data_IF_469754616834
#
_entry.id   IF_469754616834
#
_cell.length_a   1.000
_cell.length_b   1.000
_cell.length_c   1.000
_cell.angle_alpha   90.00
_cell.angle_beta   90.00
_cell.angle_gamma   90.00
#
_symmetry.space_group_name_H-M   'P 1'
#
loop_
_entity.id
_entity.type
_entity.pdbx_description
1 polymer ?
#
# COMPACT_ATOMS: atom_id res chain seq x y z
N UNK A 1 -2.22 -30.68 -4.11
CA UNK A 1 -0.90 -29.88 -4.86
C UNK A 1 -1.31 -28.82 -5.22
N UNK A 2 -0.86 -27.42 -4.76
CA UNK A 2 -1.66 -26.66 -5.04
C UNK A 2 -0.37 -25.66 -5.56
N UNK A 3 0.09 -25.88 -6.52
CA UNK A 3 1.25 -25.05 -6.84
C UNK A 3 1.20 -23.51 -7.63
N UNK A 4 0.87 -22.92 -6.93
CA UNK A 4 0.03 -21.49 -7.19
C UNK A 4 0.70 -20.66 -5.65
N UNK A 5 1.34 -19.83 -5.89
CA UNK A 5 1.82 -18.39 -6.92
C UNK A 5 2.97 -17.83 -7.37
N UNK A 6 3.67 -17.75 -8.11
CA UNK A 6 4.71 -17.37 -8.75
C UNK A 6 4.66 -16.38 -9.64
N UNK A 7 3.78 -15.60 -10.21
CA UNK A 7 3.24 -15.35 -11.57
C UNK A 7 2.25 -15.23 -11.95
N UNK A 8 1.62 -14.69 -13.22
CA UNK A 8 0.55 -14.09 -13.51
C UNK A 8 0.50 -14.78 -15.11
N UNK A 9 -0.65 -14.77 -15.51
CA UNK A 9 -1.11 -15.16 -16.78
C UNK A 9 -0.64 -13.80 -17.90
N UNK A 10 0.18 -14.28 -19.24
CA UNK A 10 0.80 -13.37 -19.99
C UNK A 10 -0.24 -12.02 -20.35
N UNK A 11 -1.79 -12.66 -20.72
CA UNK A 11 -2.58 -11.63 -20.71
C UNK A 11 -2.59 -10.67 -19.69
N UNK A 12 -2.63 -11.49 -19.00
CA UNK A 12 -3.05 -10.09 -17.16
C UNK A 12 -1.66 -9.21 -17.37
N UNK A 13 -0.69 -9.73 -17.21
CA UNK A 13 0.79 -9.08 -17.53
C UNK A 13 1.01 -7.71 -18.56
N UNK A 14 0.74 -8.06 -19.73
CA UNK A 14 0.28 -7.23 -20.80
C UNK A 14 -0.73 -6.27 -20.58
N UNK A 15 -1.83 -6.42 -19.90
CA UNK A 15 -2.32 -5.40 -19.09
C UNK A 15 -2.01 -4.59 -18.06
N UNK A 16 -1.33 -5.21 -16.92
CA UNK A 16 -0.84 -4.09 -16.07
C UNK A 16 0.24 -3.86 -17.25
N UNK A 17 0.78 -3.71 -17.99
CA UNK A 17 2.03 -3.23 -18.86
C UNK A 17 1.79 -1.27 -18.96
N UNK A 18 -0.04 -1.48 -19.25
CA UNK A 18 -1.14 -0.36 -19.86
C UNK A 18 -1.07 0.92 -18.20
N UNK A 19 -1.37 -0.27 -16.93
CA UNK A 19 -1.52 0.89 -16.01
C UNK A 19 -0.42 1.76 -15.15
N UNK A 20 -1.33 2.82 -14.64
CA UNK A 20 -0.02 3.14 -13.85
C UNK A 20 -0.80 3.58 -11.91
N UNK A 21 -0.13 3.43 -11.19
CA UNK A 21 -0.30 3.93 -9.88
C UNK A 21 -0.64 5.58 -10.09
N UNK A 22 -1.81 6.01 -9.31
CA UNK A 22 -2.04 7.13 -9.41
C UNK A 22 -2.22 7.49 -7.73
N UNK A 23 -1.48 8.24 -6.96
CA UNK A 23 -1.78 8.83 -5.63
C UNK A 23 -2.21 10.33 -5.58
N UNK A 24 -3.58 10.22 -4.66
CA UNK A 24 -3.96 11.67 -4.13
C UNK A 24 -3.05 12.36 -3.54
N UNK A 25 -2.40 13.49 -4.13
CA UNK A 25 -1.85 13.97 -3.34
C UNK A 25 -2.47 15.03 -2.62
N UNK A 26 -1.98 15.03 -1.37
CA UNK A 26 -3.05 16.04 -0.36
C UNK A 26 -2.80 17.41 -1.44
N UNK A 27 -3.26 18.82 -1.48
CA UNK A 27 -2.86 19.87 -1.91
C UNK A 27 -2.30 20.47 -0.78
N UNK A 28 -0.97 20.68 -0.72
CA UNK A 28 -0.77 21.73 0.14
C UNK A 28 -1.53 23.01 0.45
N UNK A 29 -1.92 22.97 2.02
CA UNK A 29 -2.87 24.07 1.96
C UNK A 29 -1.97 25.21 2.18
N UNK A 30 -2.64 26.24 1.48
CA UNK A 30 -1.88 27.96 1.29
C UNK A 30 -1.37 27.96 2.79
N UNK A 31 0.13 27.44 2.63
CA UNK A 31 1.04 28.02 3.62
C UNK A 31 2.09 28.68 3.07
N UNK A 32 1.63 30.00 2.04
CA UNK A 32 2.59 30.94 1.76
C UNK A 32 3.70 31.29 2.98
N UNK A 33 4.70 30.38 2.84
CA UNK A 33 6.01 30.16 4.06
C UNK A 33 6.76 29.14 4.31
N UNK A 34 7.82 29.00 3.27
CA UNK A 34 9.34 28.70 3.58
C UNK A 34 9.59 27.68 4.54
N UNK A 35 8.79 26.20 3.68
CA UNK A 35 9.02 24.93 4.34
C UNK A 35 9.14 23.63 3.47
N UNK A 36 10.04 24.39 2.31
CA UNK A 36 10.49 23.37 1.63
C UNK A 36 11.41 22.78 1.76
N UNK A 37 11.42 21.21 2.11
CA UNK A 37 12.02 19.91 2.42
C UNK A 37 13.92 20.26 2.44
N UNK A 38 14.10 20.18 3.24
CA UNK A 38 15.84 21.03 3.43
C UNK A 38 16.77 19.61 3.07
N UNK A 39 16.45 18.55 2.14
CA UNK A 39 16.74 17.86 2.16
C UNK A 39 17.34 17.33 0.43
N UNK A 40 18.28 18.60 0.26
CA UNK A 40 19.13 18.33 -0.99
C UNK A 40 20.17 17.74 -0.93
N UNK A 41 20.17 16.29 -1.53
CA UNK A 41 20.88 15.10 -1.70
C UNK A 41 20.81 14.92 -3.23
N UNK A 42 22.00 14.00 -3.17
CA UNK A 42 22.83 13.44 -4.44
C UNK A 42 22.16 12.79 -5.20
N UNK A 43 20.88 13.51 -6.04
CA UNK A 43 19.99 12.67 -6.60
C UNK A 43 20.63 13.02 -8.14
N UNK A 44 20.26 11.42 -9.38
CA UNK A 44 20.83 11.33 -10.83
C UNK A 44 19.89 12.15 -11.33
N UNK A 45 18.80 13.03 -11.16
CA UNK A 45 18.41 13.68 -12.71
C UNK A 45 18.38 15.33 -11.77
N UNK A 46 18.90 16.06 -13.21
CA UNK A 46 19.45 17.23 -12.84
C UNK A 46 17.57 18.05 -13.08
N UNK A 47 17.49 18.97 -11.45
CA UNK A 47 16.49 19.76 -10.98
C UNK A 47 16.86 21.34 -12.08
N UNK A 48 17.13 21.88 -11.64
CA UNK A 48 17.30 23.35 -11.81
C UNK A 48 18.36 23.74 -11.64
N UNK A 49 18.86 25.46 -11.67
CA UNK A 49 19.85 26.13 -11.52
C UNK A 49 19.37 26.60 -10.31
N UNK A 50 19.99 27.13 -9.25
CA UNK A 50 19.98 28.46 -8.66
C UNK A 50 21.34 28.97 -8.43
N UNK A 51 21.50 30.32 -7.66
CA UNK A 51 22.36 31.31 -7.80
C UNK A 51 23.38 30.41 -6.88
N UNK A 52 24.39 30.72 -6.46
CA UNK A 52 25.52 30.48 -5.80
C UNK A 52 24.93 30.93 -4.14
N UNK A 53 25.31 30.02 -2.93
CA UNK A 53 25.73 30.79 -1.84
C UNK A 53 26.56 30.23 -1.06
N UNK A 54 27.01 31.05 -0.39
CA UNK A 54 27.80 30.89 0.35
C UNK A 54 27.57 29.86 1.41
N UNK A 55 28.64 28.56 1.23
CA UNK A 55 28.61 27.55 1.92
C UNK A 55 27.87 26.00 0.94
N UNK A 56 27.92 26.27 -0.24
CA UNK A 56 27.75 25.52 -1.50
C UNK A 56 28.34 24.63 -1.66
N UNK A 57 28.29 23.41 -1.86
CA UNK A 57 29.25 22.16 -2.11
C UNK A 57 29.98 22.88 -3.70
N UNK A 58 31.25 23.07 -3.69
CA UNK A 58 31.97 23.67 -5.01
C UNK A 58 32.04 22.79 -6.22
N UNK A 59 31.64 21.34 -6.00
CA UNK A 59 31.34 19.97 -6.65
C UNK A 59 30.04 19.98 -7.65
N UNK A 60 29.45 21.15 -7.26
CA UNK A 60 27.66 21.18 -7.50
C UNK A 60 27.53 22.21 -8.72
N UNK A 61 28.69 22.83 -8.51
CA UNK A 61 28.91 24.59 -9.36
C UNK A 61 28.57 24.03 -10.50
N UNK A 62 27.99 24.55 -11.19
CA UNK A 62 27.89 24.44 -13.13
C UNK A 62 28.89 25.57 -13.69
N UNK A 63 30.50 24.98 -13.92
CA UNK A 63 31.53 25.51 -14.42
C UNK A 63 30.68 26.12 -16.19
N UNK A 64 29.85 25.43 -16.81
CA UNK A 64 29.72 25.63 -18.16
C UNK A 64 29.06 26.67 -17.92
N UNK A 65 27.66 27.06 -17.21
CA UNK A 65 26.93 28.05 -16.79
C UNK A 65 27.76 29.34 -16.33
N UNK A 66 28.37 29.02 -15.77
CA UNK A 66 29.32 30.09 -15.12
C UNK A 66 30.18 30.85 -16.63
N UNK A 67 31.05 29.73 -17.28
CA UNK A 67 31.92 30.72 -18.46
C UNK A 67 30.35 31.25 -19.47
N UNK A 68 29.46 30.51 -19.62
CA UNK A 68 28.64 31.05 -20.95
C UNK A 68 28.01 32.74 -20.10
N UNK A 69 27.74 32.67 -18.61
CA UNK A 69 27.06 33.91 -17.99
C UNK A 69 27.20 34.68 -17.15
N UNK A 70 28.85 34.36 -16.75
CA UNK A 70 29.97 35.17 -15.62
C UNK A 70 28.98 35.23 -14.21
N UNK A 71 27.65 34.28 -13.98
CA UNK A 71 27.19 34.29 -12.51
C UNK A 71 27.19 32.97 -12.49
N UNK A 72 27.94 32.53 -11.16
CA UNK A 72 27.66 31.09 -10.16
C UNK A 72 26.22 30.04 -9.84
N UNK A 73 26.15 29.47 -10.59
CA UNK A 73 24.86 28.90 -10.09
C UNK A 73 25.63 27.46 -9.59
N UNK A 74 24.67 26.63 -8.79
CA UNK A 74 24.57 25.91 -8.41
C UNK A 74 23.94 24.60 -8.41
N UNK A 75 23.74 23.63 -9.51
CA UNK A 75 23.30 22.50 -9.91
C UNK A 75 22.34 21.97 -8.66
N UNK A 76 21.21 21.79 -8.69
CA UNK A 76 19.87 21.21 -7.67
C UNK A 76 19.67 19.94 -8.62
N UNK A 77 20.07 18.70 -7.60
CA UNK A 77 19.97 17.48 -7.87
C UNK A 77 18.39 17.31 -7.43
N UNK A 78 17.19 16.69 -8.08
CA UNK A 78 16.40 15.89 -7.15
C UNK A 78 16.33 14.65 -6.50
N UNK A 79 16.74 14.59 -5.14
CA UNK A 79 16.54 13.56 -4.26
C UNK A 79 15.56 12.61 -5.25
N UNK A 80 16.48 11.52 -5.36
CA UNK A 80 15.46 10.13 -5.93
C UNK A 80 14.66 8.96 -4.97
N UNK A 81 14.64 10.04 -3.51
CA UNK A 81 13.55 9.80 -3.13
C UNK A 81 11.62 9.13 -2.98
N UNK A 82 11.70 10.34 -4.12
CA UNK A 82 10.20 10.51 -4.67
C UNK A 82 9.40 9.21 -5.48
N UNK A 83 10.50 7.90 -5.84
CA UNK A 83 10.00 7.22 -6.66
C UNK A 83 9.83 5.88 -6.23
N UNK A 84 9.73 5.67 -4.50
CA UNK A 84 9.67 4.53 -3.89
C UNK A 84 8.05 4.12 -3.43
N UNK A 85 7.71 3.15 -3.87
CA UNK A 85 6.56 2.85 -3.43
C UNK A 85 6.28 1.74 -2.25
N UNK A 86 6.20 1.82 -1.30
CA UNK A 86 5.84 0.92 -0.15
C UNK A 86 4.69 -0.24 -0.43
N UNK A 87 5.07 -1.48 -0.33
CA UNK A 87 4.00 -2.34 -0.08
C UNK A 87 3.80 -3.05 0.89
N UNK A 88 2.70 -2.06 2.31
CA UNK A 88 3.13 -2.80 3.71
C UNK A 88 1.93 -4.00 3.28
N UNK A 89 2.12 -4.89 3.69
CA UNK A 89 1.08 -6.31 3.39
C UNK A 89 0.83 -7.28 5.19
N UNK A 90 -0.17 -6.76 5.25
CA UNK A 90 -0.84 -7.84 6.31
C UNK A 90 -0.60 -9.21 6.49
N UNK A 91 0.80 -10.14 7.17
CA UNK A 91 -0.07 -11.35 7.21
C UNK A 91 -0.30 -12.14 8.59
N UNK A 92 -0.73 -11.42 9.04
CA UNK A 92 -1.28 -11.64 10.22
C UNK A 92 -1.96 -13.26 10.46
N UNK A 93 -2.16 -13.70 11.56
CA UNK A 93 -3.38 -15.33 11.59
C UNK A 93 -4.84 -15.03 10.67
N UNK A 94 -5.49 -13.64 10.76
CA UNK A 94 -6.39 -13.34 10.62
C UNK A 94 -6.44 -13.02 8.86
N UNK A 95 -5.59 -12.61 8.53
CA UNK A 95 -5.41 -13.33 6.95
C UNK A 95 -5.29 -14.66 6.50
N UNK A 96 -5.19 -15.96 7.42
CA UNK A 96 -5.09 -16.60 6.90
C UNK A 96 -6.49 -17.66 6.99
N UNK A 97 -7.30 -16.87 6.13
CA UNK A 97 -8.52 -17.51 6.00
C UNK A 97 -9.21 -17.09 4.68
N UNK A 98 -10.31 -18.21 4.45
CA UNK A 98 -10.88 -18.72 2.95
C UNK A 98 -10.29 -19.45 2.47
N UNK A 99 -10.23 -20.00 1.26
CA UNK A 99 -9.47 -21.21 0.68
C UNK A 99 -9.34 -21.02 -1.14
N UNK A 100 -8.08 -21.88 -1.57
CA UNK A 100 -8.20 -21.51 -2.76
C UNK A 100 -7.48 -20.12 -2.95
N UNK A 101 -8.32 -19.80 -4.28
CA UNK A 101 -7.89 -18.03 -4.94
C UNK A 101 -8.66 -17.08 -4.24
N UNK A 102 -9.58 -17.22 -3.45
CA UNK A 102 -10.27 -16.61 -2.27
C UNK A 102 -9.80 -16.58 -1.09
N UNK A 103 -8.41 -16.96 -0.71
CA UNK A 103 -7.94 -17.07 0.65
C UNK A 103 -7.16 -15.65 0.69
N UNK A 104 -7.77 -14.93 1.43
CA UNK A 104 -7.33 -13.78 1.91
C UNK A 104 -5.49 -13.35 1.47
N UNK A 105 -4.93 -14.03 2.38
CA UNK A 105 -3.54 -13.93 2.79
C UNK A 105 -2.78 -13.90 1.15
N UNK A 106 -3.08 -15.25 0.38
CA UNK A 106 -2.80 -15.12 -1.10
C UNK A 106 -3.44 -14.31 -1.91
N UNK A 107 -4.38 -13.37 -1.57
CA UNK A 107 -5.43 -12.47 -2.59
C UNK A 107 -4.41 -11.43 -2.40
N UNK A 108 -4.24 -11.02 -0.80
CA UNK A 108 -3.10 -10.05 -1.09
C UNK A 108 -1.85 -9.96 -1.57
N UNK A 109 -1.29 -10.79 -1.27
CA UNK A 109 -0.15 -10.96 -2.01
C UNK A 109 0.08 -11.19 -3.72
N UNK A 110 -1.09 -11.42 -3.93
CA UNK A 110 -1.11 -11.34 -5.25
C UNK A 110 -1.42 -10.00 -5.33
N UNK A 111 -2.02 -9.30 -4.98
CA UNK A 111 -2.37 -8.30 -5.31
C UNK A 111 -1.32 -7.03 -4.91
N UNK A 112 -0.50 -7.00 -3.81
CA UNK A 112 0.35 -6.79 -4.26
C UNK A 112 1.80 -6.91 -5.11
N UNK A 113 1.93 -8.28 -5.47
CA UNK A 113 2.49 -8.73 -6.91
C UNK A 113 2.36 -7.81 -7.94
N UNK A 114 0.96 -7.81 -8.09
CA UNK A 114 0.60 -7.05 -9.64
C UNK A 114 0.55 -5.69 -9.31
N UNK A 115 0.55 -4.94 -8.39
CA UNK A 115 0.69 -3.91 -7.96
C UNK A 115 2.73 -3.56 -8.08
N UNK A 116 3.41 -4.25 -7.55
CA UNK A 116 4.61 -3.91 -7.67
C UNK A 116 5.37 -4.46 -9.00
N UNK A 117 4.41 -4.88 -10.05
CA UNK A 117 4.90 -4.94 -11.70
C UNK A 117 4.63 -3.56 -12.29
N UNK A 118 3.07 -3.22 -11.83
CA UNK A 118 2.43 -2.03 -12.36
C UNK A 118 3.55 -1.15 -12.21
N UNK A 119 3.91 -0.46 -10.67
CA UNK A 119 5.15 0.06 -10.48
C UNK A 119 6.47 0.20 -10.61
N UNK A 120 7.28 -1.03 -10.62
CA UNK A 120 8.55 -0.93 -11.51
C UNK A 120 8.08 -0.86 -13.10
N UNK A 121 7.32 -0.74 -14.07
CA UNK A 121 7.05 -0.88 -15.18
C UNK A 121 6.75 0.50 -15.36
N UNK A 122 6.54 1.51 -14.41
CA UNK A 122 6.75 2.97 -14.95
C UNK A 122 7.92 3.86 -14.01
N UNK A 123 9.15 2.67 -13.80
CA UNK A 123 10.15 2.96 -12.99
C UNK A 123 10.16 3.64 -11.43
N UNK A 124 9.45 2.91 -10.95
CA UNK A 124 9.86 3.62 -9.78
C UNK A 124 10.11 1.91 -8.76
N UNK A 125 10.79 2.58 -7.86
CA UNK A 125 11.42 1.50 -6.75
C UNK A 125 10.06 1.17 -5.63
N UNK A 126 10.34 0.06 -5.71
CA UNK A 126 9.49 -1.02 -4.89
C UNK A 126 10.04 -1.75 -3.29
N UNK A 127 9.00 -1.34 -2.14
CA UNK A 127 9.95 -1.88 -1.41
C UNK A 127 8.57 -2.85 -0.76
N UNK A 128 8.81 -3.90 -0.30
CA UNK A 128 7.52 -5.25 0.32
C UNK A 128 7.88 -5.08 1.66
N UNK A 129 7.27 -4.87 2.90
CA UNK A 129 7.41 -5.20 3.79
C UNK A 129 5.34 -5.58 4.23
N UNK A 130 6.14 -6.73 5.44
CA UNK A 130 5.53 -7.50 6.03
C UNK A 130 4.96 -7.00 7.36
N UNK A 131 3.51 -7.31 7.57
CA UNK A 131 3.12 -6.57 9.03
C UNK A 131 2.48 -7.84 9.49
N UNK A 132 3.70 -8.01 10.83
CA UNK A 132 3.71 -8.96 12.03
C UNK A 132 3.74 -8.45 13.15
N UNK A 133 3.27 -9.00 14.67
CA UNK A 133 3.34 -8.57 15.76
C UNK A 133 3.79 -7.26 16.10
N UNK A 134 3.43 -6.32 15.73
CA UNK A 134 3.98 -4.96 15.53
C UNK A 134 4.67 -4.19 15.20
N UNK A 135 5.31 -5.53 14.11
CA UNK A 135 6.70 -5.39 13.63
C UNK A 135 6.69 -5.46 11.71
N UNK A 136 7.49 -4.61 10.84
CA UNK A 136 7.55 -4.26 10.04
C UNK A 136 8.82 -5.11 9.45
N UNK A 137 8.65 -6.37 8.96
CA UNK A 137 9.35 -7.25 8.20
C UNK A 137 9.63 -6.61 6.75
N UNK A 138 11.18 -6.47 6.68
CA UNK A 138 11.77 -5.94 5.33
C UNK A 138 11.64 -7.27 4.26
N UNK A 139 11.02 -7.24 3.00
CA UNK A 139 11.18 -8.04 1.83
C UNK A 139 11.79 -7.42 1.10
N UNK A 140 11.74 -7.85 -0.08
CA UNK A 140 12.67 -7.23 -1.53
C UNK A 140 12.18 -5.93 -1.90
N UNK A 141 13.66 -5.49 -2.28
CA UNK A 141 13.52 -4.04 -2.92
C UNK A 141 13.69 -4.07 -4.53
N UNK A 142 12.99 -3.76 -5.01
CA UNK A 142 12.20 -4.27 -6.51
C UNK A 142 12.90 -2.70 -7.35
N UNK A 143 14.04 -2.64 -8.21
CA UNK A 143 13.93 -1.25 -8.71
C UNK A 143 13.77 -1.58 -10.37
N UNK A 144 13.97 -2.53 -10.95
CA UNK A 144 13.45 -3.08 -12.14
C UNK A 144 13.10 -4.49 -12.24
N UNK A 145 12.46 -4.68 -13.83
CA UNK A 145 11.95 -5.40 -14.26
C UNK A 145 12.16 -7.45 -13.59
N UNK A 146 13.63 -7.40 -13.60
CA UNK A 146 14.32 -8.35 -13.54
C UNK A 146 14.11 -9.14 -12.07
N UNK A 147 13.99 -8.19 -11.36
CA UNK A 147 13.91 -8.09 -9.77
C UNK A 147 12.31 -8.73 -9.52
N UNK A 148 11.21 -9.04 -10.84
CA UNK A 148 9.69 -9.40 -10.02
C UNK A 148 9.57 -10.76 -9.55
N UNK A 149 10.10 -11.27 -10.57
CA UNK A 149 10.30 -13.15 -10.23
C UNK A 149 10.62 -13.04 -8.52
N UNK A 150 12.11 -12.31 -7.78
CA UNK A 150 12.17 -12.43 -6.65
C UNK A 150 11.41 -11.96 -5.75
N UNK A 151 11.12 -10.47 -5.94
CA UNK A 151 9.56 -10.55 -5.60
C UNK A 151 8.10 -11.13 -5.17
N UNK A 152 7.56 -11.89 -6.71
CA UNK A 152 6.77 -12.65 -6.61
C UNK A 152 7.35 -14.21 -5.76
N UNK A 153 8.29 -14.73 -5.80
CA UNK A 153 8.51 -15.85 -5.27
C UNK A 153 8.77 -15.51 -3.33
N UNK A 154 8.82 -14.18 -3.11
CA UNK A 154 8.99 -13.90 -2.08
C UNK A 154 7.34 -13.90 -1.13
N UNK A 155 6.87 -13.06 -2.21
CA UNK A 155 5.47 -12.77 -1.43
C UNK A 155 4.81 -14.34 -1.76
N UNK A 156 5.06 -15.03 -2.68
CA UNK A 156 4.50 -16.89 -2.90
C UNK A 156 4.66 -17.83 -1.36
N UNK A 157 5.97 -17.38 -0.90
CA UNK A 157 6.59 -18.09 0.05
C UNK A 157 5.93 -17.67 1.49
N UNK A 158 5.65 -16.37 1.65
CA UNK A 158 5.20 -15.84 2.94
C UNK A 158 4.05 -16.59 3.48
N UNK A 159 4.00 -16.73 4.83
CA UNK A 159 2.93 -17.56 5.60
C UNK A 159 2.59 -16.52 6.50
N UNK A 160 1.32 -16.53 6.64
CA UNK A 160 0.05 -16.36 7.39
C UNK A 160 0.75 -16.41 9.13
N UNK A 161 -0.14 -15.30 10.05
CA UNK A 161 0.42 -16.09 11.57
C UNK A 161 1.00 -14.72 12.42
N UNK A 162 0.74 -14.64 13.52
CA UNK A 162 0.74 -13.87 14.34
C UNK A 162 -0.12 -12.45 14.66
N UNK A 163 -0.34 -11.64 14.96
CA UNK A 163 -1.47 -10.54 15.07
C UNK A 163 -0.61 -9.06 14.38
N UNK A 164 -2.03 -8.35 13.75
CA UNK A 164 -1.55 -7.17 12.70
C UNK A 164 -0.31 -6.02 13.43
N UNK A 165 -1.28 -5.63 14.95
CA UNK A 165 -0.56 -4.64 15.65
C UNK A 165 -0.63 -3.84 14.76
N UNK A 166 -1.40 -2.96 14.01
CA UNK A 166 -1.05 -1.74 13.18
C UNK A 166 -0.54 -0.58 13.65
N UNK A 167 -1.50 -0.16 15.21
CA UNK A 167 -1.46 0.94 16.00
C UNK A 167 0.33 0.92 16.79
N UNK A 168 1.14 -0.22 16.17
CA UNK A 168 2.10 -0.29 17.06
C UNK A 168 3.22 0.47 15.83
N UNK A 169 2.91 -0.18 14.59
CA UNK A 169 4.03 -0.14 13.18
C UNK A 169 3.36 1.10 12.56
N UNK A 170 2.45 2.13 12.83
CA UNK A 170 2.28 3.28 12.13
C UNK A 170 2.98 4.11 11.79
N UNK A 171 4.01 4.72 13.50
CA UNK A 171 5.04 5.59 13.69
C UNK A 171 6.36 5.35 12.09
N UNK A 172 6.79 4.02 11.75
CA UNK A 172 7.37 3.24 11.23
C UNK A 172 6.69 3.50 9.59
N UNK A 173 5.55 3.55 9.16
CA UNK A 173 5.04 3.40 8.04
C UNK A 173 4.77 4.72 7.80
N UNK A 174 4.62 5.75 8.62
CA UNK A 174 4.65 7.27 8.09
C UNK A 174 5.62 7.50 7.37
N UNK A 175 7.00 7.46 8.00
CA UNK A 175 8.47 7.58 7.22
C UNK A 175 8.00 7.27 5.86
N UNK A 176 7.28 6.66 5.13
CA UNK A 176 7.52 6.32 3.73
C UNK A 176 6.17 7.34 2.84
N UNK A 177 7.01 8.34 2.07
CA UNK A 177 5.99 9.26 1.32
C UNK A 177 4.93 8.44 0.56
N UNK A 178 5.16 7.12 0.24
CA UNK A 178 3.99 6.58 -0.65
C UNK A 178 3.72 5.48 -0.66
N UNK A 179 2.91 4.79 0.34
CA UNK A 179 2.14 3.77 1.07
C UNK A 179 1.26 3.06 0.88
N UNK A 180 0.96 1.84 0.38
CA UNK A 180 -0.11 1.22 -0.13
C UNK A 180 -0.56 0.13 1.56
N UNK A 181 -1.31 0.07 1.97
CA UNK A 181 -1.40 -1.29 3.12
C UNK A 181 -2.23 -2.21 2.57
N UNK A 182 -2.35 -3.15 2.60
CA UNK A 182 -2.96 -4.38 2.56
C UNK A 182 -3.55 -5.00 3.80
N UNK A 183 -4.21 -4.80 4.30
CA UNK A 183 -5.09 -5.99 5.36
C UNK A 183 -6.87 -5.45 5.47
N UNK A 184 -7.03 -6.79 6.26
CA UNK A 184 -8.80 -6.44 6.56
C UNK A 184 -8.99 -5.25 7.42
N UNK A 185 -7.78 -5.16 8.60
CA UNK A 185 -8.29 -3.78 9.14
C UNK A 185 -9.05 -4.56 10.47
N UNK A 186 -9.51 -5.63 10.94
CA UNK A 186 -10.07 -6.00 11.91
C UNK A 186 -9.95 -6.45 13.03
N UNK A 187 -8.56 -5.59 13.31
CA UNK A 187 -8.05 -5.19 14.37
C UNK A 187 -8.82 -4.51 15.24
N UNK A 188 -8.87 -4.63 16.64
CA UNK A 188 -9.42 -2.95 17.15
C UNK A 188 -8.66 -1.93 17.17
N UNK A 189 -7.51 -1.54 16.93
CA UNK A 189 -6.81 -0.28 17.36
C UNK A 189 -6.41 -0.08 15.69
N UNK A 190 -7.13 -0.64 14.44
CA UNK A 190 -6.91 -0.17 13.16
C UNK A 190 -7.31 1.40 13.19
N UNK A 191 -7.85 2.01 13.89
CA UNK A 191 -7.80 3.80 13.29
C UNK A 191 -6.47 4.21 13.89
N UNK A 192 -5.89 3.68 15.25
CA UNK A 192 -4.45 4.44 15.21
C UNK A 192 -2.99 3.91 14.07
N UNK A 193 -3.44 3.23 13.47
CA UNK A 193 -2.30 2.33 12.89
C UNK A 193 -2.93 3.28 11.21
N UNK A 194 -4.16 3.43 11.02
CA UNK A 194 -4.04 3.91 9.56
C UNK A 194 -4.25 5.48 9.87
N UNK A 195 -4.58 5.80 11.13
CA UNK A 195 -3.89 7.47 11.46
C UNK A 195 -2.61 8.11 11.48
N UNK A 196 -1.58 6.81 11.21
CA UNK A 196 -0.33 7.04 10.38
C UNK A 196 0.49 7.33 9.10
N UNK A 197 -0.98 6.59 8.15
CA UNK A 197 -0.80 6.35 7.09
C UNK A 197 -0.60 7.64 6.31
N UNK A 198 -1.50 8.49 6.51
CA UNK A 198 -1.72 9.82 6.39
C UNK A 198 -0.94 11.11 6.81
N UNK A 199 -0.88 11.90 6.36
CA UNK A 199 0.00 13.03 6.57
C UNK A 199 0.51 14.33 4.91
N UNK A 200 1.13 15.42 5.58
CA UNK A 200 1.66 16.56 4.39
C UNK A 200 2.27 16.05 3.71
N UNK A 201 2.61 15.87 2.25
CA UNK A 201 3.11 14.96 1.38
C UNK A 201 3.45 13.49 1.32
N UNK A 202 2.90 12.87 2.26
CA UNK A 202 2.36 11.20 1.78
C UNK A 202 0.97 11.28 1.16
N UNK A 203 1.13 10.12 0.32
CA UNK A 203 0.26 10.01 -1.11
C UNK A 203 0.14 8.30 -0.42
N UNK A 204 -1.27 7.97 -0.77
CA UNK A 204 -1.25 6.32 -0.42
C UNK A 204 -2.55 5.25 -0.65
N UNK A 205 -3.05 4.19 -0.14
CA UNK A 205 -4.10 3.85 -0.51
C UNK A 205 -4.30 2.41 0.56
N UNK A 206 -5.31 2.70 1.10
CA UNK A 206 -5.63 1.46 1.94
C UNK A 206 -6.68 0.15 0.83
N UNK A 207 -6.47 -1.13 0.89
CA UNK A 207 -6.52 -1.66 0.09
C UNK A 207 -7.47 -2.84 1.18
N UNK A 208 -8.37 -2.83 1.63
CA UNK A 208 -9.29 -3.53 2.36
C UNK A 208 -9.81 -5.05 2.14
N UNK A 209 -8.87 -6.04 2.25
CA UNK A 209 -8.91 -7.44 1.98
C UNK A 209 -10.06 -8.42 2.61
N UNK A 210 -11.58 -8.20 2.34
CA UNK A 210 -12.29 -9.49 3.18
C UNK A 210 -12.80 -10.38 2.40
N UNK A 211 -12.66 -11.45 3.18
CA UNK A 211 -13.25 -13.26 2.54
C UNK A 211 -14.58 -12.84 1.97
N UNK A 212 -15.43 -13.49 1.26
CA UNK A 212 -16.81 -13.71 1.04
C UNK A 212 -17.94 -14.03 2.19
N UNK A 213 -17.50 -15.41 3.20
CA UNK A 213 -18.20 -14.97 4.37
C UNK A 213 -17.55 -14.18 5.21
N UNK A 214 -16.47 -13.69 5.25
CA UNK A 214 -16.80 -11.89 6.56
C UNK A 214 -17.54 -11.02 5.64
N UNK A 215 -18.20 -10.83 4.19
CA UNK A 215 -19.00 -9.75 4.01
C UNK A 215 -20.08 -10.37 3.93
N UNK A 216 -20.73 -11.55 3.77
CA UNK A 216 -21.80 -12.35 3.83
C UNK A 216 -21.79 -13.55 4.66
N UNK A 217 -21.86 -13.56 5.73
CA UNK A 217 -21.66 -15.12 6.21
C UNK A 217 -23.02 -15.75 6.54
N UNK A 218 -22.77 -17.45 6.07
CA UNK A 218 -23.78 -18.22 5.88
C UNK A 218 -24.65 -18.42 6.94
N UNK A 219 -26.08 -18.34 6.54
CA UNK A 219 -26.83 -18.82 7.54
C UNK A 219 -26.70 -20.00 8.33
N UNK A 220 -26.47 -20.10 9.22
CA UNK A 220 -25.82 -21.55 10.37
C UNK A 220 -26.86 -21.67 11.70
N UNK A 221 -27.56 -20.99 12.31
CA UNK A 221 -28.42 -20.91 13.65
C UNK A 221 -26.98 -20.92 14.56
N UNK A 222 -26.99 -21.86 15.57
CA UNK A 222 -26.20 -21.39 16.32
C UNK A 222 -25.04 -22.08 15.96
N UNK A 223 -23.75 -21.36 16.07
CA UNK A 223 -22.04 -21.37 15.24
C UNK A 223 -21.03 -20.75 16.71
N UNK A 224 -20.12 -21.46 16.95
CA UNK A 224 -19.09 -21.10 17.71
C UNK A 224 -18.27 -20.48 16.71
N UNK A 225 -18.00 -19.09 16.92
CA UNK A 225 -16.78 -18.24 16.21
C UNK A 225 -15.55 -18.89 16.86
N UNK A 226 -14.57 -18.92 16.82
CA UNK A 226 -13.41 -18.74 16.84
C UNK A 226 -12.44 -17.46 16.33
N UNK A 227 -11.90 -16.59 17.53
CA UNK A 227 -10.77 -15.57 17.14
C UNK A 227 -9.74 -15.95 16.57
N UNK A 228 -9.55 -15.42 15.17
CA UNK A 228 -8.39 -16.17 14.52
C UNK A 228 -6.61 -15.55 15.15
N UNK A 229 -6.89 -14.48 15.75
CA UNK A 229 -5.66 -14.04 16.68
C UNK A 229 -5.32 -14.32 18.34
N UNK A 230 -6.43 -14.33 18.91
CA UNK A 230 -6.51 -14.60 19.97
C UNK A 230 -6.88 -16.09 20.63
N UNK A 231 -7.63 -16.88 20.13
CA UNK A 231 -8.54 -18.22 19.94
C UNK A 231 -9.47 -18.12 20.83
N UNK A 232 -10.01 -16.66 21.16
CA UNK A 232 -11.27 -16.71 22.17
C UNK A 232 -12.60 -17.87 21.14
N UNK A 233 -13.03 -18.56 21.84
CA UNK A 233 -14.59 -19.20 21.19
C UNK A 233 -15.21 -18.11 21.92
N UNK A 234 -16.34 -17.97 20.68
CA UNK A 234 -17.86 -17.26 21.07
C UNK A 234 -18.72 -17.88 20.66
N UNK A 235 -19.25 -17.79 21.32
CA UNK A 235 -21.37 -18.73 20.72
C UNK A 235 -21.64 -17.50 20.40
N UNK A 236 -22.30 -17.36 18.65
CA UNK A 236 -23.17 -16.45 17.69
C UNK A 236 -24.17 -17.08 17.51
N UNK A 237 -25.31 -16.38 17.14
CA UNK A 237 -26.91 -17.04 16.73
C UNK A 237 -27.00 -16.42 15.31
N UNK A 238 -26.21 -16.62 14.02
CA UNK A 238 -26.73 -16.18 12.74
C UNK A 238 -27.85 -16.73 12.16
N UNK A 239 -28.35 -16.00 13.16
CA UNK A 239 -30.46 -15.58 12.24
C UNK A 239 -30.36 -14.67 11.41
N UNK A 240 -31.06 -14.68 10.62
CA UNK A 240 -31.85 -13.61 9.66
C UNK A 240 -31.16 -12.36 10.52
N UNK A 241 -32.25 -11.85 11.82
CA UNK A 241 -31.80 -10.44 12.08
C UNK A 241 -30.29 -10.23 12.78
N UNK A 242 -29.69 -11.25 12.90
CA UNK A 242 -28.12 -11.39 13.28
C UNK A 242 -27.75 -11.04 12.56
N UNK A 243 -27.72 -11.64 11.36
CA UNK A 243 -27.31 -11.49 10.18
C UNK A 243 -27.40 -10.17 9.60
N UNK A 244 -28.69 -9.31 9.73
CA UNK A 244 -28.84 -8.03 9.19
C UNK A 244 -28.29 -6.66 10.25
N UNK A 245 -28.18 -7.45 11.40
CA UNK A 245 -26.81 -6.44 12.53
C UNK A 245 -25.89 -6.38 11.77
N UNK A 246 -25.28 -7.83 11.91
CA UNK A 246 -24.09 -7.80 11.33
C UNK A 246 -23.50 -7.25 9.72
N UNK A 247 -24.48 -7.11 9.09
CA UNK A 247 -24.14 -6.43 8.05
C UNK A 247 -24.48 -4.95 7.88
N UNK A 248 -25.28 -4.16 8.83
CA UNK A 248 -25.47 -2.35 9.23
C UNK A 248 -23.83 -2.66 9.77
N UNK A 249 -23.26 -3.45 10.93
CA UNK A 249 -22.30 -3.20 11.54
C UNK A 249 -20.93 -2.73 10.63
N UNK A 250 -21.00 -4.00 9.65
CA UNK A 250 -20.00 -3.91 8.68
C UNK A 250 -20.02 -3.27 7.76
N UNK A 251 -20.96 -2.36 7.12
CA UNK A 251 -21.27 -1.72 6.93
C UNK A 251 -20.44 -0.07 7.00
N UNK A 252 -21.15 -0.02 8.49
CA UNK A 252 -20.74 1.26 9.12
C UNK A 252 -19.04 0.97 9.48
N UNK A 253 -18.94 -0.02 9.74
CA UNK A 253 -17.17 0.61 9.78
C UNK A 253 -16.24 -0.10 8.39
N UNK A 254 -16.92 -0.30 7.19
CA UNK A 254 -16.43 -0.32 6.46
C UNK A 254 -16.81 1.33 5.55
N UNK A 255 -17.21 2.15 5.93
CA UNK A 255 -17.70 3.36 5.40
C UNK A 255 -16.92 4.30 6.77
N UNK A 256 -16.51 3.83 7.75
CA UNK A 256 -15.80 4.63 8.93
C UNK A 256 -14.28 4.46 8.01
N UNK A 257 -13.74 3.13 7.92
CA UNK A 257 -12.38 3.34 7.01
C UNK A 257 -12.25 4.10 5.98
N UNK A 258 -13.38 4.05 5.29
CA UNK A 258 -13.55 5.14 3.93
C UNK A 258 -13.14 6.68 3.99
N UNK A 259 -14.35 6.59 5.24
CA UNK A 259 -14.24 8.10 5.56
C UNK A 259 -12.69 9.02 6.34
N UNK A 260 -11.93 7.83 7.17
CA UNK A 260 -10.99 8.31 7.87
C UNK A 260 -9.92 8.19 6.48
N UNK A 261 -9.84 7.12 5.86
CA UNK A 261 -8.60 7.33 4.44
C UNK A 261 -8.96 8.86 4.09
N UNK A 262 -10.40 9.21 3.28
CA UNK A 262 -10.43 10.23 2.87
C UNK A 262 -10.22 11.27 3.56
N UNK A 263 -10.34 11.35 4.49
CA UNK A 263 -10.40 12.93 5.67
C UNK A 263 -8.59 12.68 5.76
N UNK A 264 -7.54 11.99 5.51
CA UNK A 264 -6.59 11.74 5.14
C UNK A 264 -5.93 12.26 3.85
N UNK A 265 -6.84 12.14 2.85
CA UNK A 265 -6.09 12.20 1.41
C UNK A 265 -5.63 10.74 0.79
N UNK A 266 -5.89 9.44 1.66
CA UNK A 266 -5.92 8.79 0.78
C UNK A 266 -6.53 7.40 0.26
N UNK A 267 -6.67 6.97 -0.85
CA UNK A 267 -7.31 6.12 -1.70
C UNK A 267 -7.87 4.66 -0.49
N UNK A 268 -9.27 4.54 -0.62
CA UNK A 268 -9.35 3.25 -0.16
C UNK A 268 -10.47 2.31 -1.11
N UNK A 269 -10.17 1.40 -0.70
CA UNK A 269 -10.66 0.04 -1.61
C UNK A 269 -11.15 -1.06 -0.91
N UNK A 270 -12.40 -1.29 -0.15
CA UNK A 270 -12.87 -2.80 0.28
C UNK A 270 -13.05 -3.79 -0.94
N UNK A 271 -12.20 -4.63 -0.78
CA UNK A 271 -12.09 -5.75 -2.00
C UNK A 271 -12.48 -7.25 -1.46
N UNK A 272 -13.54 -7.76 -1.95
CA UNK A 272 -14.41 -9.19 -1.64
C UNK A 272 -13.33 -9.95 -2.57
N UNK A 273 -12.89 -10.82 -1.77
CA UNK A 273 -11.81 -12.24 -2.59
C UNK A 273 -12.30 -12.82 -3.33
N UNK A 274 -14.18 -13.01 -3.37
CA UNK A 274 -14.90 -13.64 -4.40
C UNK A 274 -14.54 -13.09 -5.87
N UNK A 275 -13.90 -11.57 -6.13
CA UNK A 275 -13.99 -11.10 -7.23
C UNK A 275 -12.16 -11.41 -7.26
N UNK A 276 -12.05 -11.92 -8.89
CA UNK A 276 -10.78 -12.29 -8.69
C UNK A 276 -9.70 -11.20 -9.11
N UNK A 277 -8.34 -11.56 -8.31
CA UNK A 277 -7.31 -10.21 -8.52
C UNK A 277 -7.32 -9.69 -9.82
N UNK A 278 -7.67 -10.48 -11.28
CA UNK A 278 -7.23 -9.91 -12.38
C UNK A 278 -8.23 -8.81 -12.36
N UNK A 279 -9.72 -9.04 -11.77
CA UNK A 279 -10.63 -8.21 -12.24
C UNK A 279 -10.43 -6.79 -11.36
N UNK A 280 -10.33 -6.80 -9.96
CA UNK A 280 -10.21 -6.27 -8.67
C UNK A 280 -9.20 -5.30 -9.49
N UNK A 281 -8.10 -5.60 -9.95
CA UNK A 281 -6.75 -4.77 -10.57
C UNK A 281 -7.37 -3.78 -11.99
N UNK A 282 -8.12 -4.60 -12.83
CA UNK A 282 -8.45 -3.96 -13.94
C UNK A 282 -9.79 -3.30 -13.89
N UNK A 283 -10.84 -3.63 -12.71
CA UNK A 283 -11.96 -2.82 -12.92
C UNK A 283 -12.04 -2.02 -11.83
N UNK A 284 -11.60 -2.47 -10.22
CA UNK A 284 -12.05 -2.04 -9.15
C UNK A 284 -10.86 -0.85 -8.63
N UNK A 285 -9.97 -0.97 -9.24
CA UNK A 285 -8.58 0.01 -8.64
C UNK A 285 -8.91 0.89 -9.09
N UNK A 286 -9.21 0.80 -11.00
CA UNK A 286 -9.34 2.08 -11.21
C UNK A 286 -10.20 3.02 -11.13
N UNK A 287 -11.75 2.41 -10.95
CA UNK A 287 -12.79 3.21 -10.01
C UNK A 287 -12.53 3.76 -9.04
N UNK A 288 -11.68 3.37 -7.88
CA UNK A 288 -11.41 4.03 -7.02
C UNK A 288 -10.30 5.75 -6.93
N UNK A 289 -9.55 5.58 -8.38
CA UNK A 289 -8.85 6.20 -8.61
C UNK A 289 -7.22 6.10 -8.10
N UNK A 290 -7.04 5.01 -8.11
CA UNK A 290 -5.66 4.37 -7.32
C UNK A 290 -4.56 3.64 -8.58
N UNK A 291 -5.50 3.59 -9.60
CA UNK A 291 -4.99 3.14 -11.32
C UNK A 291 -5.57 4.19 -12.28
N UNK A 292 -5.05 4.21 -13.00
CA UNK A 292 -4.56 4.60 -14.13
C UNK A 292 -4.59 4.06 -15.15
N UNK A 293 -5.36 4.19 -16.88
CA UNK A 293 -5.04 3.49 -17.56
C UNK A 293 -4.35 4.26 -18.50
#
# INVERSE_FOLDING_TARGET
MTAGFPGFSPDFEARLERLALRFRRPATGRWAGAQRSRAVGRGLAFADHRPYAEGDEPRLVDWRAYARHGRLYTRRFEEDRDRTVTLAVDVSASMDHGEGPSHKGLYARRLAAALAQVAVLRHLRVEVLCVRDGRLEPGPVVTARSGLPAAFRFLGGVREGGAARLGEVGALLRSRRTLILLSDLLEPDWERGTALLGGPGQAGAVLQVLAPDEWEPPLGGEVELVDAETGEVREVQLTPAGLAGYRCRLDAFLGAVRARCGRQGLTHAALNTATAVEEAVLRVLPATGLLDR
#
